data_IF_547122835931
#
_entry.id   IF_547122835931
#
_cell.length_a   1.000
_cell.length_b   1.000
_cell.length_c   1.000
_cell.angle_alpha   90.00
_cell.angle_beta   90.00
_cell.angle_gamma   90.00
#
_symmetry.space_group_name_H-M   'P 1'
#
loop_
_entity.id
_entity.type
_entity.pdbx_description
1 polymer ?
#
# COMPACT_ATOMS: atom_id res chain seq x y z
N UNK A 1 6.04 -10.68 27.15
CA UNK A 1 5.78 -10.72 26.04
C UNK A 1 5.95 -9.17 25.85
N UNK A 2 6.72 -8.45 24.76
CA UNK A 2 7.23 -7.00 24.69
C UNK A 2 5.78 -7.01 23.63
N UNK A 3 4.83 -6.17 23.57
CA UNK A 3 3.90 -5.23 22.33
C UNK A 3 4.65 -4.23 21.67
N UNK A 4 5.05 -4.66 20.62
CA UNK A 4 5.87 -3.45 20.13
C UNK A 4 4.43 -2.19 19.70
N UNK A 5 4.52 -1.40 20.35
CA UNK A 5 3.81 -0.32 20.28
C UNK A 5 3.59 0.67 19.23
N UNK A 6 4.47 0.27 17.72
CA UNK A 6 4.83 0.35 16.70
C UNK A 6 4.08 -0.82 15.74
N UNK A 7 3.42 -1.53 16.13
CA UNK A 7 2.77 -2.85 15.54
C UNK A 7 1.69 -3.18 15.79
N UNK A 8 0.98 -2.86 17.17
CA UNK A 8 0.08 -3.01 17.78
C UNK A 8 -1.09 -2.54 16.91
N UNK A 9 -2.37 -3.47 16.58
CA UNK A 9 -3.51 -3.14 15.51
C UNK A 9 -2.82 -2.79 14.51
N UNK A 10 -1.84 -2.41 13.90
CA UNK A 10 -1.33 -2.76 12.07
C UNK A 10 -1.71 -4.23 11.66
N UNK A 11 -2.15 -4.11 10.47
CA UNK A 11 -2.65 -5.52 9.53
C UNK A 11 -0.77 -5.99 9.46
N UNK A 12 -0.77 -7.94 9.86
CA UNK A 12 0.17 -8.22 9.35
C UNK A 12 0.84 -8.39 8.50
N UNK A 13 0.50 -8.10 7.15
CA UNK A 13 0.93 -7.89 5.50
C UNK A 13 1.48 -6.57 5.65
N UNK A 14 1.21 -5.26 6.33
CA UNK A 14 1.87 -4.12 6.59
C UNK A 14 2.64 -4.01 7.84
N UNK A 15 3.23 -4.64 8.53
CA UNK A 15 4.37 -5.03 9.90
C UNK A 15 5.63 -4.43 9.38
N UNK A 16 5.53 -5.32 7.93
CA UNK A 16 7.19 -5.40 7.15
C UNK A 16 7.28 -4.50 6.00
N UNK A 17 6.38 -3.97 5.58
CA UNK A 17 6.01 -3.31 4.57
C UNK A 17 6.80 -1.73 4.74
N UNK A 18 8.15 -1.41 4.22
CA UNK A 18 8.92 -0.51 4.11
C UNK A 18 8.05 0.56 3.31
N UNK A 19 7.04 0.37 2.17
CA UNK A 19 6.61 1.09 1.34
C UNK A 19 5.18 1.64 1.92
N UNK A 20 5.01 1.54 3.12
CA UNK A 20 3.78 1.98 4.21
C UNK A 20 4.62 3.54 4.68
N UNK A 21 5.42 3.50 4.94
CA UNK A 21 5.99 4.98 5.91
C UNK A 21 6.13 6.16 4.12
N UNK A 22 6.50 5.66 3.65
CA UNK A 22 6.40 6.63 2.49
C UNK A 22 5.81 6.72 1.24
N UNK A 23 4.38 5.96 1.38
CA UNK A 23 3.11 6.38 0.55
C UNK A 23 1.88 6.63 1.65
N UNK A 24 0.32 6.56 0.80
CA UNK A 24 -0.28 6.95 1.49
C UNK A 24 -0.57 6.29 2.82
N UNK A 25 -0.37 5.14 3.07
CA UNK A 25 -0.29 4.66 4.04
C UNK A 25 0.43 4.96 5.33
N UNK A 26 1.61 5.94 5.35
CA UNK A 26 1.94 6.27 6.22
C UNK A 26 1.35 7.48 6.76
N UNK A 27 0.42 8.04 6.26
CA UNK A 27 -0.65 9.15 7.02
C UNK A 27 -1.46 8.48 7.48
N UNK A 28 -1.75 7.09 7.40
CA UNK A 28 -2.90 6.11 8.32
C UNK A 28 -2.75 5.70 8.97
N UNK A 29 -3.84 6.21 10.25
CA UNK A 29 -3.67 5.22 11.38
C UNK A 29 -4.20 3.88 11.14
N UNK A 30 -3.70 2.98 13.03
CA UNK A 30 -3.59 1.69 12.61
C UNK A 30 -4.90 0.58 12.31
N UNK A 31 -6.13 1.39 12.75
CA UNK A 31 -7.40 1.12 12.70
C UNK A 31 -7.67 1.44 10.76
N UNK A 32 -7.00 2.87 10.60
CA UNK A 32 -7.43 2.98 9.15
C UNK A 32 -6.51 2.25 7.86
N UNK A 33 -5.65 1.35 8.67
CA UNK A 33 -4.78 0.58 7.56
C UNK A 33 -5.69 -0.30 7.64
N UNK A 34 -5.98 -1.17 8.51
CA UNK A 34 -6.71 -2.19 8.83
C UNK A 34 -7.93 -2.27 7.72
N UNK A 35 -8.70 -1.24 7.62
CA UNK A 35 -10.02 -0.92 6.67
C UNK A 35 -9.22 -0.84 5.04
N UNK A 36 -7.87 -0.24 4.98
CA UNK A 36 -7.25 0.31 3.54
C UNK A 36 -6.81 -1.14 3.08
N UNK A 37 -6.53 -1.95 4.08
CA UNK A 37 -6.16 -3.45 3.38
C UNK A 37 -7.06 -4.53 3.35
N UNK A 38 -8.52 -4.36 4.21
CA UNK A 38 -9.96 -5.30 3.46
C UNK A 38 -9.98 -4.64 1.95
N UNK A 39 -9.71 -3.69 1.56
CA UNK A 39 -10.44 -2.93 0.68
C UNK A 39 -9.18 -2.57 -0.83
N UNK A 40 -8.19 -3.16 -0.82
CA UNK A 40 -7.11 -2.97 -1.42
C UNK A 40 -6.73 -4.25 -2.18
N UNK A 41 -6.38 -4.47 -2.88
CA UNK A 41 -5.73 -5.72 -3.65
C UNK A 41 -3.91 -5.26 -4.09
N UNK A 42 -3.28 -6.42 -4.28
CA UNK A 42 -1.90 -6.27 -4.58
C UNK A 42 -1.82 -6.78 -6.00
N UNK A 43 -1.39 -6.16 -6.79
CA UNK A 43 -1.10 -6.70 -7.96
C UNK A 43 0.33 -6.57 -8.20
N UNK A 44 0.92 -7.58 -9.49
CA UNK A 44 2.61 -6.98 -10.27
C UNK A 44 2.19 -6.85 -11.52
N UNK A 45 3.28 -5.69 -11.30
CA UNK A 45 3.06 -5.36 -13.50
C UNK A 45 4.50 -5.96 -13.91
N UNK A 46 4.59 -6.13 -15.25
CA UNK A 46 5.66 -6.15 -15.36
C UNK A 46 6.93 -5.12 -16.34
N UNK A 47 7.87 -5.03 -16.24
CA UNK A 47 8.59 -4.06 -16.81
C UNK A 47 8.02 -3.88 -18.17
N UNK A 48 7.54 -2.47 -18.24
CA UNK A 48 7.36 -1.55 -19.27
C UNK A 48 5.56 -2.01 -19.88
N UNK A 49 4.89 -2.94 -18.72
CA UNK A 49 3.27 -2.70 -19.01
C UNK A 49 2.66 -0.82 -18.41
N UNK A 50 2.32 -0.83 -19.13
CA UNK A 50 0.96 0.10 -18.94
C UNK A 50 0.18 0.11 -17.67
N UNK A 51 0.25 0.84 -16.88
CA UNK A 51 -0.93 1.01 -15.93
C UNK A 51 -1.99 2.08 -15.97
N UNK A 52 -2.09 2.97 -16.49
CA UNK A 52 -3.28 3.63 -17.16
C UNK A 52 -2.96 4.17 -17.65
N UNK A 53 -3.35 4.39 -19.10
CA UNK A 53 -3.37 5.75 -20.62
C UNK A 53 -4.08 6.66 -20.35
N UNK A 54 -3.31 7.83 -20.81
CA UNK A 54 -3.81 9.49 -20.39
C UNK A 54 -5.51 9.54 -20.64
N UNK A 55 -5.72 9.38 -21.68
CA UNK A 55 -7.17 9.34 -21.70
C UNK A 55 -8.26 8.74 -21.05
N UNK A 56 -8.10 7.44 -20.34
CA UNK A 56 -8.76 6.57 -19.25
C UNK A 56 -9.05 7.26 -18.26
N UNK A 57 -10.34 7.35 -17.74
CA UNK A 57 -10.80 7.49 -16.03
C UNK A 57 -10.28 6.86 -15.02
N UNK A 58 -9.64 7.19 -14.01
CA UNK A 58 -9.18 6.29 -12.85
C UNK A 58 -9.83 5.76 -12.29
N UNK A 59 -10.12 4.92 -12.60
CA UNK A 59 -10.69 3.80 -11.47
C UNK A 59 -9.86 3.39 -10.21
N UNK A 60 -8.71 3.49 -9.86
CA UNK A 60 -7.83 2.86 -8.88
C UNK A 60 -6.71 3.59 -8.62
N UNK A 61 -6.28 4.33 -7.06
CA UNK A 61 -5.12 4.71 -6.92
C UNK A 61 -4.27 3.60 -6.19
N UNK A 62 -2.88 3.20 -6.36
CA UNK A 62 -2.12 2.00 -6.12
C UNK A 62 -1.23 3.04 -5.15
N UNK A 63 -0.14 2.47 -4.27
CA UNK A 63 1.01 2.61 -3.76
C UNK A 63 2.20 1.65 -4.13
N UNK A 64 3.25 2.02 -4.75
CA UNK A 64 4.01 1.99 -5.26
C UNK A 64 4.75 0.77 -4.14
N UNK A 65 5.16 -0.66 -4.05
CA UNK A 65 5.71 -1.52 -2.93
C UNK A 65 7.21 -1.58 -3.17
N UNK A 66 7.17 -1.90 -4.90
CA UNK A 66 8.38 -1.93 -5.28
C UNK A 66 8.63 -1.57 -6.39
N UNK A 67 9.95 -0.71 -6.79
CA UNK A 67 10.25 -0.98 -8.13
C UNK A 67 9.67 0.86 -8.53
N UNK A 68 9.43 1.20 -9.69
CA UNK A 68 9.57 2.96 -10.16
C UNK A 68 8.52 2.32 -11.09
N UNK A 69 7.46 3.26 -11.20
CA UNK A 69 6.85 3.96 -12.39
C UNK A 69 7.11 5.31 -12.97
N UNK A 70 6.69 5.32 -14.55
CA UNK A 70 6.56 6.35 -15.03
C UNK A 70 5.53 6.66 -15.92
#
# INVERSE_FOLDING_TARGET
MREDIHTAGVPVLCVSCEARHGGICGALNAGQLVDLAKSTKRHKAEAGKELVGDSRSVERFSNVLSGVVK
#
